data_IF_858047999394
#
_entry.id   IF_858047999394
#
_cell.length_a   1.000
_cell.length_b   1.000
_cell.length_c   1.000
_cell.angle_alpha   90.00
_cell.angle_beta   90.00
_cell.angle_gamma   90.00
#
_symmetry.space_group_name_H-M   'P 1'
#
loop_
_entity.id
_entity.type
_entity.pdbx_description
1 polymer ?
#
# COMPACT_ATOMS: atom_id res chain seq x y z
N UNK A 1 5.37 -12.12 8.77
CA UNK A 1 6.31 -11.78 9.95
C UNK A 1 6.55 -10.26 9.70
N UNK A 2 6.25 -9.34 10.65
CA UNK A 2 7.00 -7.90 11.14
C UNK A 2 8.09 -7.81 10.96
N UNK A 3 9.07 -7.35 10.63
CA UNK A 3 10.54 -7.04 10.79
C UNK A 3 10.45 -5.35 10.30
N UNK A 4 10.65 -4.93 11.88
CA UNK A 4 10.90 -3.69 11.95
C UNK A 4 12.38 -2.92 11.39
N UNK A 5 13.18 -4.22 11.61
CA UNK A 5 14.58 -3.36 10.60
C UNK A 5 14.76 -3.39 9.26
N UNK A 6 13.55 -4.12 9.13
CA UNK A 6 13.40 -4.04 7.46
C UNK A 6 12.38 -3.15 6.91
N UNK A 7 11.91 -2.43 7.75
CA UNK A 7 10.49 -1.60 7.55
C UNK A 7 11.87 0.15 7.87
N UNK A 8 12.42 0.14 8.54
CA UNK A 8 13.43 1.02 8.46
C UNK A 8 14.52 1.20 7.17
N UNK A 9 15.31 0.14 7.13
CA UNK A 9 15.83 0.23 5.90
C UNK A 9 15.35 0.65 4.49
N UNK A 10 13.84 0.21 4.46
CA UNK A 10 13.10 0.66 3.60
C UNK A 10 12.05 1.92 3.68
N UNK A 11 12.00 2.31 4.79
CA UNK A 11 11.41 4.08 5.01
C UNK A 11 11.39 4.88 3.42
N UNK A 12 12.47 5.45 2.87
CA UNK A 12 12.65 5.96 1.85
C UNK A 12 11.42 4.94 0.40
N UNK A 13 11.80 4.39 0.15
CA UNK A 13 10.61 3.57 -0.99
C UNK A 13 9.25 3.64 -0.21
N UNK A 14 9.10 3.29 1.12
CA UNK A 14 7.43 3.41 1.50
C UNK A 14 7.03 4.87 1.41
N UNK A 15 7.39 5.67 1.99
CA UNK A 15 7.24 6.93 1.69
C UNK A 15 6.66 7.45 0.31
N UNK A 16 7.76 6.95 -0.85
CA UNK A 16 7.62 7.25 -2.21
C UNK A 16 6.09 6.53 -3.00
N UNK A 17 5.74 5.32 -2.49
CA UNK A 17 4.61 4.69 -2.67
C UNK A 17 3.77 4.96 -2.12
N UNK A 18 3.60 5.77 -0.76
CA UNK A 18 2.35 6.44 -0.09
C UNK A 18 2.04 7.35 -0.86
N UNK A 19 3.25 8.53 -0.80
CA UNK A 19 3.02 9.73 -2.04
C UNK A 19 2.53 9.38 -3.09
N UNK A 20 2.74 8.76 -4.22
CA UNK A 20 1.93 8.44 -5.27
C UNK A 20 0.61 7.36 -5.43
N UNK A 21 0.25 7.26 -4.23
CA UNK A 21 -1.17 6.50 -3.75
C UNK A 21 -1.54 8.11 -3.01
N UNK A 22 -1.59 8.44 -2.45
CA UNK A 22 -2.13 9.63 -1.83
C UNK A 22 -2.37 10.92 -2.58
N UNK A 23 -1.85 10.80 -3.57
CA UNK A 23 -2.51 11.82 -4.67
C UNK A 23 -3.28 11.89 -5.38
N UNK A 24 -3.59 10.63 -5.99
CA UNK A 24 -4.93 10.29 -6.86
C UNK A 24 -6.23 10.23 -6.13
N UNK A 25 -7.48 10.44 -7.23
CA UNK A 25 -8.62 10.13 -6.27
C UNK A 25 -9.17 8.77 -5.88
N UNK A 26 -8.67 7.96 -6.61
CA UNK A 26 -8.66 6.40 -7.23
C UNK A 26 -7.65 5.85 -6.85
N UNK A 27 -7.36 3.78 -7.60
CA UNK A 27 -6.65 2.88 -7.49
C UNK A 27 -7.03 2.47 -8.20
N UNK A 28 -6.24 1.81 -9.99
CA UNK A 28 -6.55 0.66 -10.40
C UNK A 28 -5.23 -0.22 -9.85
N UNK A 29 -5.81 -1.24 -9.45
CA UNK A 29 -4.97 -2.55 -9.00
C UNK A 29 -5.18 -3.52 -9.82
N UNK A 30 -3.44 -4.05 -11.02
CA UNK A 30 -4.20 -5.46 -11.15
C UNK A 30 -2.53 -5.88 -10.67
N UNK A 31 -3.15 -7.37 -10.76
CA UNK A 31 -2.15 -8.56 -10.50
C UNK A 31 -2.32 -9.95 -11.18
N UNK A 32 -1.08 -10.48 -11.79
CA UNK A 32 -1.72 -11.87 -11.82
C UNK A 32 -2.13 -12.70 -10.73
N UNK A 33 -2.67 -13.51 -11.05
CA UNK A 33 -3.06 -14.69 -9.86
C UNK A 33 -2.67 -15.63 -9.46
N UNK A 34 -2.06 -15.78 -8.40
CA UNK A 34 -1.35 -16.61 -7.48
C UNK A 34 -1.81 -17.24 -6.40
N UNK A 35 -1.78 -19.14 -6.64
CA UNK A 35 -2.51 -19.92 -6.35
C UNK A 35 -3.98 -19.80 -5.90
N UNK A 36 -4.67 -19.39 -6.57
CA UNK A 36 -5.92 -19.19 -6.48
C UNK A 36 -6.05 -17.87 -6.15
N UNK A 37 -5.70 -16.83 -5.58
CA UNK A 37 -5.47 -15.30 -5.34
C UNK A 37 -4.98 -14.47 -5.47
N UNK A 38 -4.54 -13.79 -4.81
CA UNK A 38 -3.91 -12.05 -4.50
C UNK A 38 -2.38 -12.71 -4.38
N UNK A 39 -1.36 -11.60 -5.51
CA UNK A 39 0.13 -12.18 -4.64
C UNK A 39 0.28 -11.27 -3.70
N UNK A 40 1.05 -12.16 -2.86
CA UNK A 40 1.68 -11.52 -1.87
C UNK A 40 2.80 -10.39 -1.97
N UNK A 41 3.29 -10.15 -3.21
CA UNK A 41 3.84 -8.68 -3.29
C UNK A 41 2.18 -7.82 -3.21
N UNK A 42 1.23 -8.15 -3.87
CA UNK A 42 0.01 -7.23 -3.63
C UNK A 42 -0.50 -6.84 -2.21
N UNK A 43 -0.55 -7.66 -1.72
CA UNK A 43 -0.38 -7.51 0.33
C UNK A 43 0.46 -7.16 0.58
N UNK A 44 1.54 -7.13 0.70
CA UNK A 44 2.72 -6.33 0.94
C UNK A 44 2.79 -5.31 0.76
N UNK A 45 2.67 -4.87 -0.69
CA UNK A 45 2.48 -3.23 -0.49
C UNK A 45 1.36 -2.88 0.06
N UNK A 46 0.34 -3.20 0.00
CA UNK A 46 -0.93 -2.46 1.26
C UNK A 46 -0.40 -2.63 2.15
N UNK A 47 0.21 -3.21 2.99
CA UNK A 47 0.23 -3.50 4.69
C UNK A 47 1.20 -2.33 4.61
N UNK A 48 2.29 -2.18 3.65
CA UNK A 48 3.24 -1.45 3.61
C UNK A 48 2.84 0.25 3.78
N UNK A 49 1.42 0.88 3.42
CA UNK A 49 1.14 1.64 3.03
C UNK A 49 -0.06 2.02 3.66
N UNK A 50 -0.70 1.44 4.48
CA UNK A 50 -1.94 1.18 5.44
C UNK A 50 -1.85 1.88 6.52
N UNK A 51 -0.53 1.68 7.38
CA UNK A 51 -0.84 3.23 8.54
C UNK A 51 -0.43 3.82 8.30
N UNK A 52 -1.12 4.99 9.03
CA UNK A 52 -0.64 6.21 9.09
C UNK A 52 0.97 6.57 9.60
N UNK A 53 1.03 7.20 8.61
CA UNK A 53 2.30 8.19 9.50
C UNK A 53 2.17 9.14 10.12
N UNK A 54 3.46 9.78 11.34
CA UNK A 54 3.01 10.84 12.08
C UNK A 54 2.52 11.91 11.66
N UNK A 55 2.96 12.24 11.04
CA UNK A 55 2.16 13.86 10.14
C UNK A 55 1.18 13.66 9.59
N UNK A 56 0.21 12.19 9.43
CA UNK A 56 -0.71 12.21 8.72
C UNK A 56 -1.59 11.29 9.65
N UNK A 57 -1.46 11.63 11.43
CA UNK A 57 -2.30 11.24 12.45
C UNK A 57 -3.68 11.71 12.45
N UNK A 58 -3.90 12.60 11.62
CA UNK A 58 -5.21 13.29 11.54
C UNK A 58 -6.25 12.88 10.33
N UNK A 59 -5.59 12.72 9.00
CA UNK A 59 -6.38 11.95 8.08
C UNK A 59 -6.27 10.67 8.14
N UNK A 60 -5.79 9.71 9.05
CA UNK A 60 -6.01 8.58 8.79
C UNK A 60 -4.96 7.88 7.54
N UNK A 61 -5.32 6.74 7.24
CA UNK A 61 -4.36 5.66 5.73
C UNK A 61 -4.22 6.62 4.72
N UNK A 62 -3.27 6.87 4.08
CA UNK A 62 -3.74 7.42 2.36
C UNK A 62 -4.41 6.34 1.80
N UNK A 63 -4.95 5.50 2.04
CA UNK A 63 -5.99 4.58 1.12
C UNK A 63 -7.78 4.91 1.40
N UNK A 64 -7.75 6.02 2.68
CA UNK A 64 -8.83 5.80 3.33
C UNK A 64 -10.30 6.74 2.30
N UNK A 65 -10.67 6.38 1.71
CA UNK A 65 -12.18 6.88 1.18
C UNK A 65 -11.37 7.33 -0.72
N UNK A 66 -10.43 6.33 -0.73
CA UNK A 66 -10.51 6.42 -2.21
C UNK A 66 -10.93 5.21 -2.83
N UNK A 67 -11.37 5.16 -4.00
CA UNK A 67 -12.10 4.80 -4.81
C UNK A 67 -11.45 3.61 -5.74
N UNK A 68 -11.48 2.42 -5.50
CA UNK A 68 -10.52 1.08 -6.21
C UNK A 68 -10.96 0.25 -6.86
N UNK A 69 -10.47 -0.24 -7.79
CA UNK A 69 -10.88 -1.09 -9.52
C UNK A 69 -9.79 -1.98 -9.21
N UNK A 70 -10.39 -3.48 -8.83
CA UNK A 70 -9.63 -4.12 -8.90
C UNK A 70 -9.49 -5.60 -10.02
N UNK A 71 -8.23 -6.12 -10.57
CA UNK A 71 -8.22 -6.30 -12.06
C UNK A 71 -7.13 -7.96 -11.84
N UNK A 72 -7.62 -9.00 -11.84
CA UNK A 72 -6.56 -10.12 -11.97
C UNK A 72 -6.70 -11.36 -13.23
N UNK A 73 -5.51 -11.67 -13.43
CA UNK A 73 -5.49 -12.48 -15.07
C UNK A 73 -4.76 -13.72 -14.44
#
# INVERSE_FOLDING_TARGET
>A
MYEADWEAEHAQLRRELRLLVAEPHGLSIAFPEHNGGYTALLKNSIDWISPPEEYEKREGSVLLGKLAAVMSA
#
